data_IF_761414146113
#
_entry.id   IF_761414146113
#
_cell.length_a   1.000
_cell.length_b   1.000
_cell.length_c   1.000
_cell.angle_alpha   90.00
_cell.angle_beta   90.00
_cell.angle_gamma   90.00
#
_symmetry.space_group_name_H-M   'P 1'
#
loop_
_entity.id
_entity.type
_entity.pdbx_description
1 polymer ?
#
# COMPACT_ATOMS: atom_id res chain seq x y z
N UNK A 1 -2.68 28.13 -5.34
CA UNK A 1 -3.04 26.97 -5.31
C UNK A 1 -1.52 26.27 -5.36
N UNK A 2 -0.92 26.45 -5.21
CA UNK A 2 0.49 25.70 -4.53
C UNK A 2 0.60 25.50 -3.26
N UNK A 3 0.07 26.16 -2.35
CA UNK A 3 -0.16 26.07 -1.33
C UNK A 3 -1.09 24.88 -1.07
N UNK A 4 -1.95 25.20 -1.42
CA UNK A 4 -3.52 24.14 -1.37
C UNK A 4 -3.04 22.67 -1.45
N UNK A 5 -2.44 22.59 -2.29
CA UNK A 5 -1.55 21.49 -2.63
C UNK A 5 -0.72 20.75 -1.71
N UNK A 6 0.26 21.60 -1.54
CA UNK A 6 1.16 20.69 -0.60
C UNK A 6 0.62 20.67 1.07
N UNK A 7 -0.61 21.39 1.46
CA UNK A 7 -1.78 20.79 2.67
C UNK A 7 -2.54 19.65 2.36
N UNK A 8 -2.44 19.68 0.95
CA UNK A 8 -3.52 18.21 1.09
C UNK A 8 -1.92 16.99 1.10
N UNK A 9 -1.19 17.46 0.39
CA UNK A 9 0.04 16.31 0.79
C UNK A 9 0.72 16.03 2.16
N UNK A 10 0.33 17.02 3.02
CA UNK A 10 0.89 17.45 4.72
C UNK A 10 -0.20 16.41 5.03
N UNK A 11 -1.04 16.22 4.69
CA UNK A 11 -2.40 15.51 5.58
C UNK A 11 -2.53 14.15 4.95
N UNK A 12 -2.20 14.04 3.77
CA UNK A 12 -1.94 12.58 3.51
C UNK A 12 -0.81 11.91 4.02
N UNK A 13 0.51 12.52 3.93
CA UNK A 13 1.59 11.83 5.28
C UNK A 13 1.64 11.46 6.58
N UNK A 14 0.70 12.54 6.71
CA UNK A 14 0.16 12.39 8.33
C UNK A 14 -0.86 10.95 8.77
N UNK A 15 -1.93 10.83 7.87
CA UNK A 15 -2.77 9.65 7.72
C UNK A 15 -2.05 8.31 7.64
N UNK A 16 -0.89 8.17 6.76
CA UNK A 16 -0.12 7.14 7.33
C UNK A 16 1.49 7.60 7.72
N UNK A 17 2.56 8.37 8.10
CA UNK A 17 3.20 7.94 8.91
C UNK A 17 3.23 8.84 10.03
N UNK A 18 3.88 8.62 11.25
CA UNK A 18 3.35 8.72 12.70
C UNK A 18 4.79 9.78 12.90
N UNK A 19 4.92 10.82 13.97
CA UNK A 19 6.01 11.34 14.09
C UNK A 19 6.91 9.70 15.07
N UNK A 20 8.36 10.11 14.64
CA UNK A 20 9.27 9.05 15.58
C UNK A 20 9.09 9.69 17.39
N UNK A 21 8.72 8.72 17.94
CA UNK A 21 8.93 9.05 19.01
C UNK A 21 10.43 8.30 20.26
N UNK A 22 10.37 8.68 21.42
CA UNK A 22 11.73 7.85 21.89
C UNK A 22 10.99 6.34 22.19
N UNK A 23 11.96 5.74 22.05
CA UNK A 23 11.54 4.48 22.13
C UNK A 23 11.03 3.35 20.93
N UNK A 24 10.50 4.49 19.87
CA UNK A 24 10.17 3.67 18.41
C UNK A 24 11.20 3.85 17.42
N UNK A 25 11.45 2.45 16.40
CA UNK A 25 11.91 2.37 15.35
C UNK A 25 11.62 2.94 14.55
N UNK A 26 11.66 3.00 13.50
CA UNK A 26 11.85 3.90 12.12
C UNK A 26 10.16 3.04 11.35
N UNK A 27 10.32 1.82 11.76
CA UNK A 27 9.56 1.33 11.17
C UNK A 27 8.11 1.78 11.52
N UNK A 28 7.99 1.57 12.98
CA UNK A 28 6.62 2.16 13.54
C UNK A 28 6.22 3.03 13.66
N UNK A 29 6.92 3.79 12.78
CA UNK A 29 6.38 5.60 12.15
C UNK A 29 5.20 5.28 10.68
N UNK A 30 5.22 4.23 10.46
CA UNK A 30 4.49 3.95 9.54
C UNK A 30 3.24 2.88 9.47
N UNK A 31 2.54 3.34 9.10
CA UNK A 31 0.73 2.99 9.62
C UNK A 31 0.73 1.36 8.75
N UNK A 32 0.12 0.74 9.66
CA UNK A 32 -0.15 -0.48 9.49
C UNK A 32 -1.37 -0.24 8.57
N UNK A 33 -1.55 -0.99 7.27
CA UNK A 33 -2.86 -0.66 6.38
C UNK A 33 -3.40 -2.61 6.04
N UNK A 34 -4.74 -2.38 5.61
CA UNK A 34 -4.95 -3.58 4.71
C UNK A 34 -5.34 -2.44 3.15
N UNK A 35 -4.88 -3.41 2.42
CA UNK A 35 -5.33 -2.64 1.05
C UNK A 35 -6.06 -3.63 0.07
N UNK A 36 -7.42 -3.26 -0.41
CA UNK A 36 -8.32 -4.03 -1.05
C UNK A 36 -7.94 -3.22 -2.64
N UNK A 37 -7.65 -4.29 -3.51
CA UNK A 37 -7.33 -4.34 -4.55
C UNK A 37 -7.88 -4.69 -5.80
N UNK A 38 -8.02 -4.54 -6.69
CA UNK A 38 -7.69 -5.75 -7.97
C UNK A 38 -6.88 -6.02 -9.11
N UNK A 39 -6.93 -7.58 -8.69
CA UNK A 39 -6.07 -8.12 -9.45
C UNK A 39 -6.62 -8.13 -11.08
N UNK A 40 -5.96 -8.64 -11.95
CA UNK A 40 -6.12 -8.43 -13.50
C UNK A 40 -6.73 -10.27 -13.52
N UNK A 41 -7.74 -10.54 -14.28
CA UNK A 41 -8.08 -11.67 -14.65
C UNK A 41 -7.20 -12.16 -15.99
N UNK A 42 -7.13 -13.44 -15.75
CA UNK A 42 -6.43 -13.94 -17.22
C UNK A 42 -6.61 -15.60 -17.48
N UNK A 43 -6.99 -16.04 -18.40
CA UNK A 43 -7.27 -17.53 -18.64
C UNK A 43 -7.31 -17.78 -20.32
N UNK A 44 -6.25 -18.64 -19.92
CA UNK A 44 -6.21 -19.14 -21.66
C UNK A 44 -6.83 -20.86 -22.37
N UNK A 45 -8.08 -20.62 -21.67
CA UNK A 45 -8.59 -21.70 -21.88
C UNK A 45 -9.89 -21.03 -22.78
N UNK A 46 -10.83 -21.65 -23.65
CA UNK A 46 -11.73 -21.31 -24.35
C UNK A 46 -12.78 -21.17 -23.52
N UNK A 47 -13.80 -20.06 -23.61
CA UNK A 47 -15.13 -19.83 -23.24
C UNK A 47 -15.70 -19.48 -23.41
N UNK A 48 -16.91 -20.05 -23.32
CA UNK A 48 -18.43 -19.84 -24.19
C UNK A 48 -18.62 -18.03 -23.90
N UNK A 49 -19.82 -17.42 -24.46
CA UNK A 49 -20.18 -16.37 -24.04
C UNK A 49 -20.52 -15.97 -22.79
N UNK A 50 -21.00 -16.84 -22.03
CA UNK A 50 -22.24 -16.55 -20.82
C UNK A 50 -20.81 -16.96 -19.53
N UNK A 51 -20.06 -17.88 -19.68
CA UNK A 51 -18.33 -18.00 -19.25
C UNK A 51 -17.68 -16.60 -19.12
N UNK A 52 -17.33 -15.97 -20.14
CA UNK A 52 -16.37 -15.13 -20.57
C UNK A 52 -16.87 -13.48 -19.82
N UNK A 53 -18.47 -13.40 -20.20
CA UNK A 53 -19.26 -12.10 -19.40
C UNK A 53 -19.07 -12.24 -17.75
N UNK A 54 -19.02 -13.66 -17.23
CA UNK A 54 -19.12 -13.73 -15.92
C UNK A 54 -17.83 -13.29 -15.00
N UNK A 55 -16.47 -13.48 -16.22
CA UNK A 55 -15.35 -13.29 -15.35
C UNK A 55 -15.21 -11.79 -14.65
N UNK A 56 -14.29 -12.05 -13.84
CA UNK A 56 -13.83 -10.64 -12.92
C UNK A 56 -12.71 -10.81 -12.44
N UNK A 57 -12.25 -9.81 -12.54
CA UNK A 57 -11.03 -9.26 -11.77
C UNK A 57 -10.88 -9.98 -10.03
N UNK A 58 -10.08 -10.63 -9.72
CA UNK A 58 -10.04 -10.69 -8.44
C UNK A 58 -9.87 -9.61 -7.35
N UNK A 59 -10.46 -9.66 -6.08
CA UNK A 59 -10.46 -8.84 -5.11
C UNK A 59 -9.27 -9.47 -4.54
N UNK A 60 -7.99 -8.94 -3.97
CA UNK A 60 -7.17 -9.20 -3.41
C UNK A 60 -6.73 -8.02 -2.25
N UNK A 61 -6.56 -8.49 -1.02
CA UNK A 61 -6.45 -7.92 0.18
C UNK A 61 -4.91 -8.01 0.95
N UNK A 62 -4.54 -6.83 0.96
CA UNK A 62 -2.86 -7.08 1.28
C UNK A 62 -2.25 -6.21 2.54
N UNK A 63 -2.07 -6.60 3.38
CA UNK A 63 -1.36 -6.37 4.71
C UNK A 63 -0.03 -6.10 5.16
N UNK A 64 0.29 -4.76 5.46
CA UNK A 64 1.32 -4.44 5.83
C UNK A 64 1.42 -2.86 6.29
N UNK A 65 3.06 -2.52 6.21
CA UNK A 65 2.88 -0.60 6.43
C UNK A 65 3.58 -0.03 5.13
N UNK A 66 2.41 0.93 4.67
CA UNK A 66 2.58 1.44 3.66
C UNK A 66 3.51 3.02 3.76
N UNK A 67 4.58 2.53 3.16
CA UNK A 67 5.66 3.43 2.81
C UNK A 67 5.69 4.62 2.14
N UNK A 68 5.21 4.45 0.99
CA UNK A 68 4.48 5.65 0.53
C UNK A 68 3.87 5.68 -0.66
N UNK A 69 3.02 6.70 -1.45
CA UNK A 69 2.54 6.56 -2.44
C UNK A 69 3.43 7.34 -3.44
N UNK A 70 3.46 7.18 -4.64
CA UNK A 70 4.61 8.03 -5.44
C UNK A 70 4.06 7.12 -7.07
N UNK A 71 3.80 8.77 -7.37
CA UNK A 71 4.08 8.20 -9.10
C UNK A 71 3.25 7.34 -9.59
N UNK A 72 1.89 7.47 -8.98
CA UNK A 72 0.61 6.62 -9.37
C UNK A 72 1.36 4.72 -8.47
N UNK A 73 1.71 4.58 -8.05
CA UNK A 73 2.02 3.38 -7.23
C UNK A 73 2.20 3.52 -5.97
N UNK A 74 1.59 2.51 -4.74
CA UNK A 74 1.70 2.44 -3.48
C UNK A 74 2.75 1.07 -3.40
N UNK A 75 3.34 1.59 -1.88
CA UNK A 75 4.99 0.97 -1.89
C UNK A 75 4.51 0.22 -0.11
N UNK A 76 4.22 -1.15 -0.14
CA UNK A 76 3.68 -1.91 1.13
C UNK A 76 4.92 -2.86 1.70
N UNK A 77 5.51 -2.62 2.67
CA UNK A 77 6.42 -3.38 3.43
C UNK A 77 5.69 -4.07 4.53
N UNK A 78 6.31 -6.00 4.60
CA UNK A 78 5.97 -6.69 5.57
C UNK A 78 6.96 -6.87 6.65
N UNK A 79 7.75 -6.59 6.31
CA UNK A 79 9.12 -7.60 7.08
C UNK A 79 10.02 -5.95 7.07
N UNK A 80 11.16 -6.05 7.83
CA UNK A 80 12.04 -4.94 7.75
C UNK A 80 13.71 -5.57 8.74
N UNK A 81 14.63 -4.47 8.10
CA UNK A 81 15.86 -5.14 9.38
C UNK A 81 15.88 -3.74 9.47
N UNK A 82 16.35 -3.71 10.64
CA UNK A 82 16.91 -2.34 11.83
C UNK A 82 18.67 -2.17 11.46
N UNK A 83 18.93 -1.01 11.67
CA UNK A 83 20.56 -0.65 12.22
C UNK A 83 20.91 -0.67 13.57
N UNK A 84 21.62 -0.16 14.25
CA UNK A 84 22.04 -0.13 15.88
C UNK A 84 21.00 0.86 16.17
N UNK A 85 20.94 2.43 15.47
CA UNK A 85 19.78 3.35 15.68
C UNK A 85 18.15 2.89 15.24
N UNK A 86 18.19 1.85 15.15
CA UNK A 86 16.74 1.65 14.79
C UNK A 86 15.93 2.26 13.66
N UNK A 87 16.79 2.60 12.96
CA UNK A 87 16.39 3.13 11.58
C UNK A 87 16.72 1.70 10.13
N UNK A 88 15.28 1.80 9.26
CA UNK A 88 15.34 0.92 8.30
C UNK A 88 16.50 0.52 7.71
N UNK A 89 17.14 -0.61 7.60
CA UNK A 89 18.06 -0.64 6.27
C UNK A 89 17.54 -1.72 5.13
N UNK A 90 16.56 -2.53 4.76
CA UNK A 90 16.23 -3.61 4.10
C UNK A 90 15.15 -3.76 4.56
N UNK A 91 13.90 -3.59 3.43
CA UNK A 91 12.77 -3.84 3.97
C UNK A 91 12.69 -5.61 2.97
N UNK A 92 11.26 -5.96 3.84
CA UNK A 92 11.07 -7.52 2.95
C UNK A 92 9.57 -7.65 3.02
N UNK A 93 9.18 -8.69 2.13
CA UNK A 93 7.75 -8.83 2.13
C UNK A 93 7.31 -7.91 1.33
N UNK A 94 7.55 -7.12 0.04
CA UNK A 94 7.16 -5.91 0.09
C UNK A 94 5.95 -6.35 -1.58
N UNK A 95 5.44 -4.91 -1.49
CA UNK A 95 4.37 -4.97 -2.40
C UNK A 95 4.29 -3.67 -3.41
N UNK A 96 3.95 -3.74 -4.45
CA UNK A 96 4.43 -2.34 -4.75
C UNK A 96 3.02 -2.98 -6.14
N UNK A 97 1.69 -1.81 -5.53
CA UNK A 97 0.59 -1.58 -6.39
C UNK A 97 0.07 -0.63 -7.26
N UNK A 98 -0.40 -0.88 -8.26
CA UNK A 98 -0.84 0.59 -9.26
C UNK A 98 -2.14 1.33 -8.80
N UNK A 99 -2.26 2.37 -8.29
CA UNK A 99 -2.77 2.93 -7.88
C UNK A 99 -4.45 3.06 -8.20
N UNK A 100 -4.23 2.99 -9.51
CA UNK A 100 -5.86 2.44 -10.12
C UNK A 100 -6.39 1.15 -9.90
N UNK A 101 -5.60 0.07 -9.14
CA UNK A 101 -6.40 -1.02 -9.07
C UNK A 101 -6.45 -1.35 -7.62
N UNK A 102 -6.84 0.00 -6.84
CA UNK A 102 -7.12 0.07 -5.50
C UNK A 102 -8.34 0.70 -5.37
N UNK A 103 -8.71 -0.30 -4.24
CA UNK A 103 -10.11 0.20 -4.32
C UNK A 103 -10.22 0.79 -2.87
N UNK A 104 -9.63 0.51 -2.00
CA UNK A 104 -9.76 0.95 -0.50
C UNK A 104 -8.21 0.83 0.41
N UNK A 105 -7.75 1.98 1.12
CA UNK A 105 -6.84 1.85 2.01
C UNK A 105 -7.54 1.61 2.98
N UNK A 106 -7.47 0.86 4.21
CA UNK A 106 -7.57 1.02 5.76
C UNK A 106 -7.23 1.11 6.35
N UNK A 107 -6.87 1.85 7.40
CA UNK A 107 -5.71 1.67 8.58
C UNK A 107 -5.99 0.78 9.71
N UNK A 108 -5.71 0.07 10.52
CA UNK A 108 -5.49 -1.15 11.32
C UNK A 108 -4.58 -0.67 12.24
N UNK A 109 -5.89 -0.48 13.37
CA UNK A 109 -4.99 0.01 14.90
C UNK A 109 -5.16 -0.96 15.40
#
# INVERSE_FOLDING_TARGET
MVMIYQRMLKMIRRKYRFKRKPGMNEAETYARVEVTWLDTFSDSSWLDINEFIKTKPKICKTSGRLYRRKKGVTYIFGDWSLDDEGNIETFGNVTVITNVLIKEIKVIK
#
